data_IF_732363851962
#
_entry.id   IF_732363851962
#
_cell.length_a   1.000
_cell.length_b   1.000
_cell.length_c   1.000
_cell.angle_alpha   90.00
_cell.angle_beta   90.00
_cell.angle_gamma   90.00
#
_symmetry.space_group_name_H-M   'P 1'
#
loop_
_entity.id
_entity.type
_entity.pdbx_description
1 polymer ?
#
# COMPACT_ATOMS: atom_id res chain seq x y z
N UNK A 1 24.72 -9.33 -61.02
CA UNK A 1 25.27 -8.25 -62.08
C UNK A 1 23.82 -7.11 -62.35
N UNK A 2 24.02 -6.67 -62.82
CA UNK A 2 23.16 -5.04 -63.91
C UNK A 2 21.52 -5.57 -63.14
N UNK A 3 21.05 -4.54 -63.38
CA UNK A 3 20.15 -3.16 -63.95
C UNK A 3 19.18 -4.00 -64.90
N UNK A 4 17.71 -3.71 -65.39
CA UNK A 4 17.51 -2.31 -65.54
C UNK A 4 16.07 -2.09 -65.40
N UNK A 5 14.68 -0.88 -66.06
CA UNK A 5 15.18 0.68 -65.86
C UNK A 5 13.71 0.94 -65.54
N UNK A 6 13.76 2.10 -65.23
CA UNK A 6 12.07 3.44 -66.11
C UNK A 6 11.20 3.30 -65.31
N UNK A 7 10.10 3.54 -64.52
CA UNK A 7 9.62 5.46 -65.06
C UNK A 7 8.48 5.12 -65.89
N UNK A 8 7.61 6.30 -65.73
CA UNK A 8 7.72 7.44 -65.48
C UNK A 8 6.50 7.88 -64.41
N UNK A 9 5.71 9.07 -63.81
CA UNK A 9 5.85 10.47 -63.70
C UNK A 9 5.30 11.10 -62.87
N UNK A 10 5.13 12.25 -62.14
CA UNK A 10 4.78 13.70 -61.66
C UNK A 10 5.18 14.53 -61.52
N UNK A 11 5.28 15.82 -61.77
CA UNK A 11 5.97 16.79 -61.31
C UNK A 11 4.41 17.95 -60.14
N UNK A 12 4.90 18.15 -59.07
CA UNK A 12 4.28 19.51 -58.35
C UNK A 12 5.24 20.73 -58.42
N UNK A 13 5.20 21.58 -58.83
CA UNK A 13 6.17 22.96 -58.06
C UNK A 13 4.90 23.20 -56.67
N UNK A 14 6.27 23.69 -56.10
CA UNK A 14 5.36 24.49 -55.04
C UNK A 14 6.87 25.77 -54.40
N UNK A 15 6.04 26.78 -54.14
CA UNK A 15 6.80 27.73 -54.12
C UNK A 15 8.12 28.31 -53.32
N UNK A 16 9.15 29.08 -53.51
CA UNK A 16 10.15 29.66 -52.28
C UNK A 16 9.77 30.70 -51.99
N UNK A 17 8.99 30.57 -50.26
CA UNK A 17 8.76 31.86 -49.49
C UNK A 17 10.10 32.42 -48.61
N UNK A 18 10.21 33.57 -49.15
CA UNK A 18 10.99 34.54 -48.39
C UNK A 18 10.55 34.42 -46.86
N UNK A 19 11.17 33.77 -45.57
CA UNK A 19 10.22 33.95 -44.27
C UNK A 19 10.94 35.03 -44.07
N UNK A 20 10.27 36.22 -43.31
CA UNK A 20 11.32 37.79 -42.70
C UNK A 20 11.49 37.14 -41.25
N UNK A 21 12.93 37.95 -41.43
CA UNK A 21 13.79 37.89 -39.93
C UNK A 21 13.32 38.08 -38.69
N UNK A 22 12.83 36.97 -37.59
CA UNK A 22 11.83 37.80 -36.68
C UNK A 22 13.26 38.33 -35.51
N UNK A 23 12.64 39.62 -34.55
CA UNK A 23 13.97 40.08 -33.96
C UNK A 23 13.93 38.50 -32.52
N UNK A 24 15.43 38.70 -32.11
CA UNK A 24 15.34 37.72 -30.80
C UNK A 24 15.20 38.63 -29.95
N UNK A 25 14.21 38.67 -28.96
CA UNK A 25 14.36 39.36 -27.60
C UNK A 25 15.22 38.70 -26.59
N UNK A 26 15.91 38.82 -25.76
CA UNK A 26 16.82 38.48 -24.55
C UNK A 26 15.99 38.59 -23.83
N UNK A 27 15.53 37.61 -23.47
CA UNK A 27 14.96 38.00 -21.64
C UNK A 27 15.80 37.85 -20.81
N UNK A 28 16.27 38.37 -19.70
CA UNK A 28 17.56 38.15 -18.56
C UNK A 28 16.60 36.96 -17.80
N UNK A 29 18.07 35.83 -17.39
CA UNK A 29 17.96 34.87 -16.88
C UNK A 29 17.90 35.45 -15.79
N UNK A 30 16.81 35.54 -15.08
CA UNK A 30 16.83 35.42 -13.54
C UNK A 30 17.17 33.96 -13.02
N UNK A 31 18.32 33.76 -12.59
CA UNK A 31 19.09 32.67 -11.96
C UNK A 31 18.40 32.65 -10.30
N UNK A 32 17.55 31.49 -10.91
CA UNK A 32 16.93 31.61 -9.32
C UNK A 32 17.69 30.65 -8.36
N UNK A 33 18.26 30.97 -7.44
CA UNK A 33 19.51 30.40 -6.59
C UNK A 33 18.46 30.12 -5.54
N UNK A 34 18.34 28.54 -5.57
CA UNK A 34 17.31 27.73 -4.57
C UNK A 34 18.65 27.23 -3.92
N UNK A 35 18.57 28.27 -2.65
CA UNK A 35 19.35 27.33 -1.94
C UNK A 35 18.57 26.32 -0.87
N UNK A 36 19.27 25.39 -1.25
CA UNK A 36 19.29 23.91 -0.91
C UNK A 36 20.37 23.84 1.13
N UNK A 37 19.26 24.21 1.44
CA UNK A 37 19.62 24.33 3.28
C UNK A 37 19.91 22.42 3.42
N UNK A 38 20.64 21.89 3.17
CA UNK A 38 20.93 20.49 4.00
C UNK A 38 20.98 20.49 5.33
N UNK A 39 19.99 21.12 6.13
CA UNK A 39 20.15 21.07 7.62
C UNK A 39 19.96 19.62 8.39
N UNK A 40 20.59 18.73 8.73
CA UNK A 40 21.10 17.49 8.92
C UNK A 40 20.19 17.63 10.31
N UNK A 41 18.88 18.10 10.30
CA UNK A 41 18.28 17.50 11.52
C UNK A 41 17.07 16.63 11.28
N UNK A 42 16.44 15.58 11.73
CA UNK A 42 15.05 14.70 11.39
C UNK A 42 13.94 15.46 11.41
N UNK A 43 13.78 16.44 10.52
CA UNK A 43 12.70 17.33 10.56
C UNK A 43 11.36 16.33 10.08
N UNK A 44 10.62 15.85 11.00
CA UNK A 44 9.55 15.11 10.62
C UNK A 44 8.18 15.74 10.05
N UNK A 45 8.37 15.50 8.73
CA UNK A 45 7.52 15.71 7.37
C UNK A 45 6.13 15.61 8.55
N UNK A 46 5.46 16.50 8.01
CA UNK A 46 3.68 16.64 8.05
C UNK A 46 3.08 15.96 6.80
N UNK A 47 1.76 15.77 7.08
CA UNK A 47 0.99 15.69 5.81
C UNK A 47 0.86 16.99 4.82
N UNK A 48 0.88 18.17 5.62
CA UNK A 48 0.53 19.47 4.88
C UNK A 48 1.88 19.68 4.26
N UNK A 49 3.10 19.08 4.67
CA UNK A 49 4.21 18.77 3.50
C UNK A 49 4.41 18.18 2.29
N UNK A 50 3.69 17.42 2.52
CA UNK A 50 3.41 15.96 1.20
C UNK A 50 2.46 16.31 0.53
N UNK A 51 1.51 16.16 1.13
CA UNK A 51 -0.30 16.67 0.34
C UNK A 51 -1.13 17.41 1.01
N UNK A 52 -0.68 18.88 1.02
CA UNK A 52 -1.78 20.18 2.02
C UNK A 52 -3.43 19.93 1.99
N UNK A 53 -3.76 19.03 0.94
CA UNK A 53 -5.34 19.03 0.47
C UNK A 53 -5.87 17.90 1.35
N UNK A 54 -5.09 16.91 1.90
CA UNK A 54 -5.58 15.37 2.14
C UNK A 54 -6.03 15.61 3.28
N UNK A 55 -7.63 14.87 3.60
CA UNK A 55 -8.54 14.73 4.54
C UNK A 55 -8.77 13.59 4.74
N UNK A 56 -9.27 13.53 5.80
CA UNK A 56 -9.93 11.92 6.44
C UNK A 56 -9.16 11.05 6.31
N UNK A 57 -9.47 9.32 5.88
CA UNK A 57 -9.05 8.72 5.45
C UNK A 57 -7.35 8.95 4.72
N UNK A 58 -7.26 9.34 3.60
CA UNK A 58 -6.13 9.61 2.92
C UNK A 58 -4.96 10.17 4.34
N UNK A 59 -5.62 12.02 5.15
CA UNK A 59 -4.67 12.37 5.92
C UNK A 59 -4.25 11.39 7.01
N UNK A 60 -5.21 10.58 7.02
CA UNK A 60 -4.88 9.33 8.33
C UNK A 60 -3.82 8.15 7.93
N UNK A 61 -3.74 7.69 6.76
CA UNK A 61 -2.48 6.72 6.28
C UNK A 61 -1.16 7.54 5.87
N UNK A 62 -1.23 9.06 5.41
CA UNK A 62 0.07 9.76 4.49
C UNK A 62 0.43 10.09 6.55
N UNK A 63 -0.08 10.83 7.62
CA UNK A 63 0.15 11.00 8.68
C UNK A 63 0.71 9.40 9.19
N UNK A 64 0.12 8.20 8.89
CA UNK A 64 1.13 6.98 9.87
C UNK A 64 1.94 6.53 9.13
N UNK A 65 2.15 6.71 7.87
CA UNK A 65 3.36 6.28 6.73
C UNK A 65 4.92 7.31 6.67
N UNK A 66 4.05 8.74 7.67
CA UNK A 66 5.35 9.88 7.92
C UNK A 66 5.78 9.48 8.93
N UNK A 67 4.93 8.49 10.74
CA UNK A 67 5.45 8.42 11.67
C UNK A 67 5.96 7.12 11.52
N UNK A 68 6.15 6.72 10.15
CA UNK A 68 6.43 5.24 10.52
C UNK A 68 5.86 3.59 10.89
N UNK A 69 4.37 3.82 11.16
CA UNK A 69 3.65 3.18 11.37
C UNK A 69 2.72 2.53 9.89
N UNK A 70 2.50 1.43 10.30
CA UNK A 70 1.38 1.13 9.75
C UNK A 70 0.15 1.04 10.56
N UNK A 71 -0.90 1.16 9.79
CA UNK A 71 -2.30 1.04 10.65
C UNK A 71 -3.28 -0.10 10.71
N UNK A 72 -2.84 -0.74 9.90
CA UNK A 72 -3.73 -2.55 9.86
C UNK A 72 -2.68 -3.06 10.47
N UNK A 73 -1.67 -2.92 10.74
CA UNK A 73 -0.86 -4.23 11.43
C UNK A 73 -1.11 -5.29 12.18
N UNK A 74 -2.42 -4.94 12.39
CA UNK A 74 -3.05 -6.23 13.60
C UNK A 74 -3.68 -6.78 12.50
N UNK A 75 -3.85 -6.68 11.21
CA UNK A 75 -4.15 -7.51 10.21
C UNK A 75 -3.51 -8.56 9.75
N UNK A 76 -2.03 -8.48 9.63
CA UNK A 76 -1.43 -9.56 9.72
C UNK A 76 -0.07 -10.31 10.81
N UNK A 77 -1.28 -11.42 11.11
CA UNK A 77 -0.40 -12.06 12.60
C UNK A 77 0.34 -13.02 12.03
N UNK A 78 1.61 -12.41 12.76
CA UNK A 78 3.05 -13.53 12.18
C UNK A 78 3.45 -13.94 13.97
N UNK A 79 3.64 -15.15 13.64
CA UNK A 79 4.27 -15.99 14.93
C UNK A 79 4.71 -17.60 14.36
N UNK A 80 5.08 -18.39 15.55
CA UNK A 80 5.52 -19.91 15.13
C UNK A 80 4.23 -20.34 14.96
N UNK A 81 4.11 -21.60 15.32
CA UNK A 81 3.14 -22.68 15.03
C UNK A 81 2.46 -22.57 16.23
N UNK A 82 1.54 -22.40 16.75
CA UNK A 82 0.61 -22.51 18.14
C UNK A 82 0.69 -23.46 17.94
N UNK A 83 1.06 -23.93 19.07
CA UNK A 83 0.50 -25.44 20.37
C UNK A 83 -0.71 -24.72 21.49
N UNK A 84 -0.78 -25.91 22.07
CA UNK A 84 -2.30 -26.20 23.24
C UNK A 84 -0.99 -25.62 24.50
N UNK A 85 -0.26 -25.15 24.66
CA UNK A 85 0.79 -24.33 25.99
C UNK A 85 0.60 -22.96 25.36
N UNK A 86 1.18 -22.76 23.84
CA UNK A 86 1.80 -21.49 23.12
C UNK A 86 0.84 -21.52 21.97
N UNK A 87 -0.60 -20.94 22.37
CA UNK A 87 -1.36 -20.63 20.53
C UNK A 87 -0.64 -19.21 20.04
N UNK A 88 -1.20 -19.51 18.49
CA UNK A 88 -1.14 -19.01 17.55
C UNK A 88 -1.62 -17.12 18.12
N UNK A 89 -1.19 -15.89 18.52
CA UNK A 89 -2.04 -14.84 18.83
C UNK A 89 -2.52 -14.00 18.14
N UNK A 90 -3.48 -14.43 17.85
CA UNK A 90 -4.36 -13.05 16.95
C UNK A 90 -4.72 -11.80 17.66
N UNK A 91 -4.40 -10.79 16.70
CA UNK A 91 -4.83 -9.37 17.13
C UNK A 91 -6.03 -8.62 16.72
N UNK A 92 -7.25 -8.42 17.58
CA UNK A 92 -8.75 -8.25 17.19
C UNK A 92 -8.94 -6.50 17.76
N UNK A 93 -9.81 -5.86 16.78
CA UNK A 93 -10.10 -4.81 17.55
C UNK A 93 -11.37 -5.02 18.43
N UNK A 94 -12.26 -6.15 17.74
CA UNK A 94 -13.41 -6.71 18.18
C UNK A 94 -13.37 -8.08 19.39
N UNK A 95 -14.48 -8.85 19.71
CA UNK A 95 -14.39 -9.74 20.45
C UNK A 95 -14.64 -11.23 20.10
N UNK A 96 -14.52 -11.11 18.43
CA UNK A 96 -14.65 -12.05 17.65
C UNK A 96 -14.02 -11.78 15.98
N UNK A 97 -13.30 -12.45 15.34
CA UNK A 97 -12.56 -12.15 14.26
C UNK A 97 -12.46 -13.23 13.40
N UNK A 98 -12.82 -13.11 12.00
CA UNK A 98 -12.72 -14.12 10.95
C UNK A 98 -11.19 -14.26 10.59
N UNK A 99 -10.35 -15.90 10.86
CA UNK A 99 -9.17 -16.47 10.95
C UNK A 99 -9.00 -17.40 9.83
N UNK A 100 -8.43 -17.55 8.86
CA UNK A 100 -7.66 -18.05 8.08
C UNK A 100 -7.08 -19.12 8.34
N UNK A 101 -6.58 -20.20 8.24
CA UNK A 101 -4.97 -21.38 8.17
C UNK A 101 -4.88 -21.81 7.20
N UNK A 102 -3.75 -21.67 6.90
CA UNK A 102 -2.99 -22.51 5.87
C UNK A 102 -2.27 -23.86 6.17
N UNK A 103 -2.29 -23.53 7.37
CA UNK A 103 -1.30 -25.08 7.55
C UNK A 103 0.09 -24.62 8.14
N UNK A 104 0.95 -25.38 8.66
CA UNK A 104 2.45 -25.17 9.06
C UNK A 104 3.37 -25.03 7.43
N UNK A 105 4.48 -25.43 8.03
CA UNK A 105 6.06 -26.11 7.16
C UNK A 105 5.55 -27.27 7.10
N UNK A 106 5.30 -27.99 5.39
CA UNK A 106 5.59 -29.28 5.23
C UNK A 106 4.35 -30.27 5.11
N UNK A 107 4.48 -31.86 6.34
CA UNK A 107 3.50 -32.28 6.53
C UNK A 107 2.41 -31.49 6.53
N UNK A 108 2.65 -30.40 7.85
CA UNK A 108 1.36 -29.65 8.32
C UNK A 108 0.64 -28.63 7.23
N UNK A 109 1.45 -28.62 5.74
CA UNK A 109 0.60 -27.74 4.63
C UNK A 109 -1.15 -27.78 4.02
N UNK A 110 -1.85 -27.19 4.47
CA UNK A 110 -3.34 -27.20 3.78
C UNK A 110 -4.34 -26.00 3.35
N UNK A 111 -5.14 -26.66 2.02
CA UNK A 111 -6.14 -25.71 1.91
C UNK A 111 -6.59 -24.74 2.99
N UNK A 112 -6.81 -23.21 2.71
CA UNK A 112 -6.65 -22.36 3.93
C UNK A 112 -8.85 -22.67 4.70
N UNK A 113 -8.58 -23.05 5.70
CA UNK A 113 -9.61 -23.03 6.63
C UNK A 113 -9.68 -21.96 7.18
N UNK A 114 -11.21 -21.72 7.28
CA UNK A 114 -11.55 -20.45 7.60
C UNK A 114 -12.51 -20.37 9.08
N UNK A 115 -12.43 -19.91 9.82
CA UNK A 115 -12.91 -19.96 11.21
C UNK A 115 -13.54 -18.55 11.73
N UNK A 116 -14.52 -18.43 12.86
CA UNK A 116 -14.42 -17.61 14.24
C UNK A 116 -13.84 -17.95 15.03
N UNK A 117 -12.81 -16.83 15.40
CA UNK A 117 -12.00 -16.97 16.52
C UNK A 117 -12.53 -16.30 17.52
N UNK A 118 -12.87 -16.38 18.72
CA UNK A 118 -13.67 -15.89 19.80
C UNK A 118 -12.50 -15.31 21.20
N UNK A 119 -13.08 -14.17 21.85
CA UNK A 119 -12.68 -13.78 22.77
C UNK A 119 -12.83 -14.98 23.99
N UNK A 120 -11.20 -15.29 24.76
CA UNK A 120 -11.57 -16.34 26.08
C UNK A 120 -12.18 -17.58 25.54
N UNK A 121 -12.21 -17.22 23.61
CA UNK A 121 -12.40 -19.36 23.40
C UNK A 121 -11.00 -19.53 22.50
N UNK A 122 -10.19 -20.19 22.69
CA UNK A 122 -8.88 -20.53 21.93
C UNK A 122 -9.36 -22.00 20.77
N UNK A 123 -8.99 -21.39 19.52
CA UNK A 123 -9.43 -22.49 18.52
C UNK A 123 -8.40 -23.56 18.17
N UNK A 124 -8.45 -24.92 17.70
CA UNK A 124 -7.92 -25.94 17.27
C UNK A 124 -8.17 -26.36 16.32
N UNK A 125 -7.08 -25.71 15.04
CA UNK A 125 -7.75 -25.85 13.66
C UNK A 125 -7.77 -27.14 13.24
N UNK A 126 -9.16 -27.85 12.80
CA UNK A 126 -9.20 -29.37 12.21
C UNK A 126 -8.43 -29.99 11.52
N UNK A 127 -7.66 -29.37 11.17
CA UNK A 127 -6.52 -30.33 10.11
C UNK A 127 -5.20 -30.07 10.32
N UNK A 128 -4.40 -29.29 10.88
CA UNK A 128 -2.65 -29.10 11.20
C UNK A 128 -3.21 -29.21 12.76
N UNK A 129 -3.88 -29.30 13.59
CA UNK A 129 -4.07 -29.25 15.01
C UNK A 129 -3.74 -28.18 15.70
N UNK A 130 -3.30 -26.59 14.68
CA UNK A 130 -2.52 -25.51 15.24
C UNK A 130 -3.87 -24.79 16.29
N UNK A 131 -2.94 -24.33 17.74
CA UNK A 131 -3.97 -23.78 18.71
C UNK A 131 -3.62 -22.01 18.10
N UNK A 132 -5.21 -21.28 18.05
CA UNK A 132 -5.25 -19.76 18.17
C UNK A 132 -5.79 -19.36 19.21
N UNK A 133 -5.56 -18.27 19.64
CA UNK A 133 -5.90 -17.64 20.77
C UNK A 133 -6.21 -16.10 20.54
N UNK A 134 -7.45 -14.98 20.88
CA UNK A 134 -7.53 -13.99 20.48
C UNK A 134 -7.31 -12.92 21.26
N UNK A 135 -6.20 -12.01 20.69
CA UNK A 135 -5.96 -10.66 21.62
C UNK A 135 -6.99 -9.75 21.29
N UNK A 136 -8.01 -8.99 22.08
CA UNK A 136 -8.62 -7.67 21.70
C UNK A 136 -7.52 -6.40 22.61
N UNK A 137 -6.94 -5.99 21.41
CA UNK A 137 -6.27 -4.70 21.49
C UNK A 137 -7.36 -3.51 21.14
N UNK A 138 -8.70 -3.20 20.61
CA UNK A 138 -9.55 -2.23 20.26
C UNK A 138 -10.28 -2.40 21.59
N UNK A 139 -11.78 -1.77 21.44
CA UNK A 139 -12.67 -1.52 22.10
C UNK A 139 -13.75 -2.59 23.04
N UNK A 140 -13.14 -3.80 22.10
CA UNK A 140 -14.00 -5.35 22.03
C UNK A 140 -15.23 -4.94 21.57
N UNK A 141 -16.59 -6.02 22.14
CA UNK A 141 -17.72 -6.11 21.85
C UNK A 141 -17.77 -6.62 20.45
N UNK A 142 -19.13 -6.52 20.02
CA UNK A 142 -19.90 -7.54 18.87
C UNK A 142 -19.42 -6.90 17.60
N UNK A 143 -18.70 -7.27 16.89
CA UNK A 143 -18.54 -6.46 15.30
C UNK A 143 -19.53 -5.87 14.62
N UNK A 144 -20.96 -6.13 15.11
CA UNK A 144 -22.19 -5.72 14.29
C UNK A 144 -22.66 -4.65 15.77
N UNK A 145 -22.52 -4.52 16.71
CA UNK A 145 -23.23 -3.65 17.57
C UNK A 145 -24.31 -4.49 18.59
N UNK A 146 -24.77 -5.40 17.97
CA UNK A 146 -25.95 -6.18 18.68
C UNK A 146 -25.50 -6.85 19.96
N UNK A 147 -25.33 -5.85 20.65
CA UNK A 147 -25.23 -6.16 22.38
C UNK A 147 -26.29 -7.59 22.74
N UNK A 148 -26.16 -8.48 23.74
CA UNK A 148 -26.79 -9.42 23.83
C UNK A 148 -27.61 -9.17 24.33
N UNK A 149 -29.58 -8.83 24.58
CA UNK A 149 -29.97 -8.83 25.03
C UNK A 149 -31.17 -10.18 25.66
N UNK A 150 -30.17 -10.81 26.96
CA UNK A 150 -30.40 -12.17 27.08
C UNK A 150 -30.44 -11.52 28.94
#
# INVERSE_FOLDING_TARGET
MFRRFLSPSNLKSLHTALSPSRPRFAAPLLTRHVTAQSGTSSVRKRVEDVLPIATGHEREEIQASLEGRDILEINHPEGPFGTKEAPAIVKSYYDRRIVGCPGGEGEDEHDVVWFWLENGKPHECPVCTQYFELKVVGPGGDPYGHGDHH
#
